data_IF_536289948258
#
_entry.id   IF_536289948258
#
_cell.length_a   1.000
_cell.length_b   1.000
_cell.length_c   1.000
_cell.angle_alpha   90.00
_cell.angle_beta   90.00
_cell.angle_gamma   90.00
#
_symmetry.space_group_name_H-M   'P 1'
#
loop_
_entity.id
_entity.type
_entity.pdbx_description
1 polymer ?
#
# COMPACT_ATOMS: atom_id res chain seq x y z
N UNK A 1 -23.62 58.10 14.58
CA UNK A 1 -23.01 57.60 13.52
C UNK A 1 -22.34 56.11 13.88
N UNK A 2 -23.13 55.62 13.10
CA UNK A 2 -22.83 53.89 13.61
C UNK A 2 -21.42 52.96 12.31
N UNK A 3 -20.54 52.89 13.42
CA UNK A 3 -19.25 51.91 12.69
C UNK A 3 -19.78 50.94 12.67
N UNK A 4 -20.33 50.47 11.51
CA UNK A 4 -20.84 48.80 11.16
C UNK A 4 -19.48 47.92 11.52
N UNK A 5 -19.64 46.74 12.02
CA UNK A 5 -18.26 45.91 11.59
C UNK A 5 -17.78 45.53 10.12
N UNK A 6 -16.36 45.34 9.81
CA UNK A 6 -16.44 44.86 8.80
C UNK A 6 -16.47 43.48 8.60
N UNK A 7 -17.58 42.98 8.41
CA UNK A 7 -17.44 41.24 8.10
C UNK A 7 -17.33 41.02 6.83
N UNK A 8 -16.42 41.18 6.29
CA UNK A 8 -15.95 40.63 5.09
C UNK A 8 -14.41 40.77 4.91
N UNK A 9 -14.05 39.86 4.88
CA UNK A 9 -11.91 39.27 4.56
C UNK A 9 -11.36 38.39 5.47
N UNK A 10 -11.34 37.26 5.30
CA UNK A 10 -10.18 36.29 5.62
C UNK A 10 -10.88 34.84 4.86
N UNK A 11 -11.42 34.48 3.90
CA UNK A 11 -11.18 33.16 3.76
C UNK A 11 -10.35 32.50 3.27
N UNK A 12 -9.59 32.78 4.53
CA UNK A 12 -8.15 31.87 4.30
C UNK A 12 -7.76 31.06 3.37
N UNK A 13 -7.33 31.14 2.04
CA UNK A 13 -7.18 30.07 1.43
C UNK A 13 -6.51 28.69 1.92
N UNK A 14 -6.71 27.90 2.19
CA UNK A 14 -6.31 27.00 2.52
C UNK A 14 -5.52 26.13 1.46
N UNK A 15 -4.46 26.72 1.26
CA UNK A 15 -3.16 26.09 0.70
C UNK A 15 -2.31 24.67 1.41
N UNK A 16 -2.44 24.00 0.50
CA UNK A 16 -1.40 22.95 0.68
C UNK A 16 -0.01 23.12 0.79
N UNK A 17 0.88 22.96 1.68
CA UNK A 17 2.20 23.18 2.09
C UNK A 17 3.12 22.86 0.68
N UNK A 18 3.01 22.18 0.47
CA UNK A 18 3.75 21.03 -1.14
C UNK A 18 3.41 21.70 -2.43
N UNK A 19 2.05 22.67 -2.69
CA UNK A 19 1.91 23.70 -3.34
C UNK A 19 3.03 24.48 -3.30
N UNK A 20 3.65 24.87 -3.08
CA UNK A 20 4.91 25.63 -3.03
C UNK A 20 5.85 24.92 -3.77
N UNK A 21 5.94 23.99 -3.72
CA UNK A 21 7.12 23.10 -4.79
C UNK A 21 6.61 22.44 -5.82
N UNK A 22 6.61 23.46 -6.83
CA UNK A 22 5.24 23.11 -8.30
C UNK A 22 6.28 21.44 -8.97
N UNK A 23 7.92 21.91 -9.08
CA UNK A 23 8.32 20.81 -9.71
C UNK A 23 8.19 19.53 -9.15
N UNK A 24 8.23 19.33 -8.08
CA UNK A 24 7.65 17.65 -6.75
C UNK A 24 6.47 17.85 -6.74
N UNK A 25 5.52 18.72 -6.88
CA UNK A 25 4.27 18.04 -7.59
C UNK A 25 3.86 17.60 -9.03
N UNK A 26 4.44 18.37 -9.92
CA UNK A 26 4.34 18.18 -11.67
C UNK A 26 4.44 16.43 -11.53
N UNK A 27 6.03 16.36 -10.39
CA UNK A 27 6.64 14.77 -10.48
C UNK A 27 5.32 13.70 -9.88
N UNK A 28 5.33 14.41 -8.82
CA UNK A 28 4.44 13.25 -8.31
C UNK A 28 3.01 13.24 -9.20
N UNK A 29 2.20 13.83 -9.69
CA UNK A 29 1.03 13.92 -10.72
C UNK A 29 1.62 12.84 -11.85
N UNK A 30 2.39 12.78 -12.58
CA UNK A 30 3.00 12.24 -13.46
C UNK A 30 3.57 10.49 -12.86
N UNK A 31 3.56 10.57 -12.00
CA UNK A 31 3.72 9.36 -11.07
C UNK A 31 2.69 8.57 -10.44
N UNK A 32 1.75 9.29 -10.19
CA UNK A 32 0.61 8.83 -9.22
C UNK A 32 -0.11 7.55 -10.00
N UNK A 33 -0.56 6.99 -8.74
CA UNK A 33 -0.75 5.56 -8.18
C UNK A 33 0.46 4.78 -9.34
N UNK A 34 1.81 4.67 -9.52
CA UNK A 34 2.19 3.88 -9.46
C UNK A 34 3.17 3.56 -8.48
N UNK A 35 3.56 1.99 -8.71
CA UNK A 35 5.44 2.07 -7.37
C UNK A 35 6.63 3.10 -7.60
N UNK A 36 6.52 3.32 -8.62
CA UNK A 36 8.05 4.42 -9.32
C UNK A 36 7.20 6.04 -8.31
N UNK A 37 5.70 5.77 -8.00
CA UNK A 37 5.89 7.04 -6.79
C UNK A 37 6.26 7.32 -5.96
N UNK A 38 6.56 5.87 -5.42
CA UNK A 38 6.69 5.14 -3.53
C UNK A 38 8.12 5.49 -3.67
N UNK A 39 8.82 5.01 -5.07
CA UNK A 39 10.34 5.04 -5.06
C UNK A 39 10.95 6.61 -5.12
N UNK A 40 9.62 7.53 -5.50
CA UNK A 40 10.69 8.91 -5.77
C UNK A 40 9.86 9.66 -4.48
N UNK A 41 9.26 9.00 -3.38
CA UNK A 41 8.75 9.84 -2.31
C UNK A 41 10.24 9.63 -1.23
N UNK A 42 10.66 8.06 -1.12
CA UNK A 42 11.52 7.96 -0.52
C UNK A 42 13.12 9.04 -1.36
N UNK A 43 12.79 9.20 -2.71
CA UNK A 43 14.26 9.71 -2.97
C UNK A 43 14.18 11.03 -2.03
N UNK A 44 12.86 11.98 -1.85
CA UNK A 44 12.66 12.84 -1.72
C UNK A 44 12.99 13.18 0.02
N UNK A 45 12.59 12.16 0.68
CA UNK A 45 12.85 12.32 2.31
C UNK A 45 14.43 11.59 2.64
N UNK A 46 15.50 11.25 1.43
CA UNK A 46 16.46 10.72 1.30
C UNK A 46 17.52 12.01 0.99
N UNK A 47 17.11 12.98 0.27
CA UNK A 47 17.78 14.01 -0.53
C UNK A 47 18.37 14.93 -0.11
N UNK A 48 19.88 14.38 0.95
CA UNK A 48 20.33 16.02 1.68
C UNK A 48 21.44 16.09 0.81
N UNK A 49 21.00 16.67 -0.70
CA UNK A 49 22.42 16.35 -1.32
C UNK A 49 23.01 17.43 -1.13
N UNK A 50 24.49 16.90 -0.72
CA UNK A 50 25.57 17.35 -0.39
C UNK A 50 25.03 18.84 1.22
N UNK A 51 24.89 18.24 2.11
CA UNK A 51 24.98 18.99 3.40
C UNK A 51 24.42 20.26 3.35
N UNK A 52 23.94 20.81 1.98
CA UNK A 52 23.97 22.63 1.91
C UNK A 52 22.16 22.80 2.14
N UNK A 53 21.22 21.57 1.65
CA UNK A 53 20.06 22.41 1.43
C UNK A 53 19.15 21.40 2.79
N UNK A 54 18.15 22.68 3.57
CA UNK A 54 17.59 22.50 4.50
C UNK A 54 16.40 21.68 4.00
N UNK A 55 16.40 20.74 4.37
CA UNK A 55 15.19 19.27 4.13
C UNK A 55 13.95 20.07 4.10
N UNK A 56 12.71 19.24 4.13
CA UNK A 56 11.28 19.71 3.70
C UNK A 56 11.02 20.67 5.17
N UNK A 57 10.41 21.41 4.90
CA UNK A 57 9.31 22.25 6.04
C UNK A 57 8.35 20.81 6.82
N UNK A 58 7.88 21.07 8.05
CA UNK A 58 7.94 20.20 8.81
C UNK A 58 6.06 19.66 7.60
N UNK A 59 5.19 21.03 7.95
CA UNK A 59 4.48 20.72 7.09
C UNK A 59 4.07 19.91 5.92
N UNK A 60 4.99 20.21 5.24
CA UNK A 60 5.52 19.45 3.94
C UNK A 60 5.95 18.02 3.81
N UNK A 61 6.46 18.01 5.24
CA UNK A 61 6.86 16.28 5.20
C UNK A 61 5.89 15.45 5.76
N UNK A 62 5.39 16.18 6.42
CA UNK A 62 3.89 15.33 6.88
C UNK A 62 2.24 14.86 5.58
N UNK A 63 2.45 15.93 4.60
CA UNK A 63 1.43 16.13 3.22
C UNK A 63 2.62 14.85 2.84
N UNK A 64 3.62 14.90 2.28
CA UNK A 64 4.01 13.97 1.67
C UNK A 64 3.98 12.48 2.24
N UNK A 65 4.22 12.07 3.83
CA UNK A 65 3.61 10.94 4.26
C UNK A 65 1.92 10.43 4.11
N UNK A 66 1.17 11.52 4.40
CA UNK A 66 0.38 11.54 3.60
C UNK A 66 0.03 10.59 2.70
N UNK A 67 0.69 11.23 1.26
CA UNK A 67 0.47 11.23 -0.07
C UNK A 67 1.00 9.67 -0.10
N UNK A 68 2.11 9.55 0.30
CA UNK A 68 3.04 7.80 0.60
C UNK A 68 1.91 6.73 1.10
N UNK A 69 0.87 7.29 2.04
CA UNK A 69 -0.40 6.24 2.30
C UNK A 69 -0.91 6.38 1.21
N UNK A 70 -1.00 7.59 0.96
CA UNK A 70 -2.60 7.52 -0.01
C UNK A 70 -2.07 6.29 -1.76
N UNK A 71 -1.20 7.03 -1.75
CA UNK A 71 -0.82 6.14 -3.24
C UNK A 71 -0.77 4.79 -2.94
N UNK A 72 -0.18 4.20 -2.20
CA UNK A 72 -0.43 2.69 -1.64
C UNK A 72 -2.06 2.20 -2.16
N UNK A 73 -2.90 2.86 -0.77
CA UNK A 73 -4.21 2.96 -0.86
C UNK A 73 -4.95 2.69 -2.25
N UNK A 74 -4.26 3.88 -3.20
CA UNK A 74 -4.83 3.94 -4.45
C UNK A 74 -4.93 2.74 -5.34
N UNK A 75 -3.65 2.32 -5.04
CA UNK A 75 -3.00 0.96 -5.83
C UNK A 75 -4.02 0.18 -5.15
N UNK A 76 -3.99 -0.33 -4.02
CA UNK A 76 -4.48 -1.70 -3.15
C UNK A 76 -6.48 -1.54 -3.63
N UNK A 77 -6.56 -0.22 -4.04
CA UNK A 77 -8.14 -0.57 -4.61
C UNK A 77 -8.35 -1.71 -5.80
N UNK A 78 -7.69 -1.60 -6.69
CA UNK A 78 -7.81 -2.66 -7.66
C UNK A 78 -7.53 -4.19 -7.61
N UNK A 79 -6.41 -3.83 -6.75
CA UNK A 79 -5.77 -5.82 -6.48
C UNK A 79 -6.69 -6.63 -5.40
N UNK A 80 -7.61 -5.69 -4.84
CA UNK A 80 -8.42 -6.01 -3.67
C UNK A 80 -9.97 -7.09 -4.42
N UNK A 81 -10.14 -6.15 -5.54
CA UNK A 81 -11.59 -6.41 -6.17
C UNK A 81 -10.78 -7.44 -7.05
N UNK A 82 -9.76 -7.76 -7.89
CA UNK A 82 -8.97 -8.47 -8.69
C UNK A 82 -8.56 -10.49 -7.49
N UNK A 83 -8.31 -10.54 -6.71
CA UNK A 83 -7.85 -10.76 -5.89
C UNK A 83 -8.74 -11.59 -5.38
N UNK A 84 -9.78 -11.10 -5.08
CA UNK A 84 -10.98 -10.96 -3.80
C UNK A 84 -10.68 -11.14 -2.59
N UNK A 85 -9.64 -10.47 -1.95
CA UNK A 85 -9.03 -10.25 -0.40
C UNK A 85 -9.72 -9.28 -0.12
N UNK A 86 -9.46 -8.61 1.18
CA UNK A 86 -9.80 -7.36 1.70
C UNK A 86 -8.80 -6.41 1.10
N UNK A 87 -9.51 -5.23 1.27
CA UNK A 87 -8.36 -3.65 1.20
C UNK A 87 -7.56 -3.92 1.66
N UNK A 88 -7.38 -4.48 3.18
CA UNK A 88 -6.14 -4.54 3.99
C UNK A 88 -5.01 -5.09 3.64
N UNK A 89 -5.00 -6.76 3.06
CA UNK A 89 -4.77 -7.49 2.83
C UNK A 89 -3.83 -7.34 1.63
N UNK A 90 -4.76 -6.52 0.60
CA UNK A 90 -4.17 -6.02 -0.99
C UNK A 90 -3.35 -4.93 -0.51
N UNK A 91 -3.09 -3.96 0.25
CA UNK A 91 -2.47 -2.68 0.56
C UNK A 91 -1.36 -3.97 1.36
N UNK A 92 -1.35 -4.40 2.32
CA UNK A 92 -0.24 -5.47 3.10
C UNK A 92 1.01 -6.28 1.94
N UNK A 93 0.29 -6.14 0.65
CA UNK A 93 0.86 -7.17 -0.30
C UNK A 93 1.77 -5.81 -1.01
N UNK A 94 0.74 -5.08 -1.41
CA UNK A 94 1.57 -4.10 -1.77
C UNK A 94 3.17 -3.47 -1.52
N UNK A 95 2.66 -2.94 0.25
CA UNK A 95 3.84 -1.99 1.35
C UNK A 95 4.95 -3.70 0.80
N UNK A 96 4.71 -4.83 1.47
CA UNK A 96 5.48 -5.83 1.54
C UNK A 96 6.20 -5.67 0.12
N UNK A 97 5.52 -5.96 -1.19
CA UNK A 97 6.50 -5.68 -1.98
C UNK A 97 7.43 -4.78 -2.45
N UNK A 98 6.56 -2.96 -2.19
CA UNK A 98 7.70 -1.94 -1.95
C UNK A 98 8.85 -2.15 -1.43
N UNK A 99 8.94 -2.77 0.26
CA UNK A 99 9.55 -2.96 0.79
C UNK A 99 10.44 -4.00 0.40
N UNK A 100 10.23 -5.00 -0.01
CA UNK A 100 11.33 -6.02 -0.60
C UNK A 100 12.04 -5.70 -2.21
N UNK A 101 11.69 -4.76 -2.87
CA UNK A 101 12.49 -4.24 -4.08
C UNK A 101 12.87 -3.31 -3.44
N UNK A 102 12.83 -2.45 -2.07
CA UNK A 102 13.48 -1.47 -1.96
C UNK A 102 14.68 -2.13 -0.83
N UNK A 103 14.48 -3.32 -0.57
CA UNK A 103 16.19 -4.00 0.30
C UNK A 103 16.66 -4.82 -0.90
N UNK A 104 16.09 -5.04 -2.11
CA UNK A 104 16.68 -6.13 -3.32
C UNK A 104 17.73 -5.32 -4.35
N UNK A 105 16.83 -4.30 -4.43
CA UNK A 105 17.58 -2.70 -5.25
C UNK A 105 18.54 -2.05 -4.83
N UNK A 106 19.73 -3.24 -4.48
CA UNK A 106 21.60 -2.63 -3.95
C UNK A 106 22.20 -2.03 -5.60
N UNK A 107 21.37 -1.25 -6.13
CA UNK A 107 22.09 -0.19 -7.12
C UNK A 107 21.42 0.52 -7.78
N UNK A 108 20.45 0.61 -7.28
CA UNK A 108 19.37 2.20 -8.11
C UNK A 108 19.36 3.12 -7.72
N UNK A 109 20.36 3.44 -6.34
CA UNK A 109 20.20 4.71 -5.34
C UNK A 109 21.18 5.76 -6.19
N UNK A 110 21.80 5.11 -6.82
CA UNK A 110 23.20 6.05 -6.82
C UNK A 110 23.11 6.94 -8.53
N UNK A 111 22.07 6.83 -8.94
CA UNK A 111 21.80 7.60 -10.41
C UNK A 111 20.61 8.59 -10.11
N UNK A 112 20.80 10.36 -10.53
CA UNK A 112 18.88 11.11 -10.28
C UNK A 112 18.74 10.71 -11.38
N UNK A 113 19.49 10.10 -12.59
CA UNK A 113 19.05 9.57 -14.15
C UNK A 113 18.03 8.15 -14.14
N UNK A 114 18.37 7.15 -13.06
CA UNK A 114 17.13 6.43 -13.32
C UNK A 114 15.78 6.73 -12.78
N UNK A 115 15.77 7.58 -12.03
CA UNK A 115 14.43 8.16 -11.68
C UNK A 115 13.69 7.97 -12.92
N UNK A 116 14.67 9.12 -14.00
CA UNK A 116 14.20 9.44 -15.28
C UNK A 116 13.85 8.49 -16.71
N UNK A 117 14.64 7.65 -16.54
CA UNK A 117 14.54 6.25 -17.41
C UNK A 117 13.20 5.92 -17.06
N UNK A 118 12.98 5.57 -15.90
CA UNK A 118 11.32 5.29 -15.40
C UNK A 118 10.73 5.76 -16.56
N UNK A 119 10.60 7.05 -16.31
CA UNK A 119 9.72 8.26 -17.00
C UNK A 119 9.40 7.99 -18.92
N UNK A 120 10.88 7.78 -19.38
CA UNK A 120 10.98 7.66 -20.80
C UNK A 120 9.95 6.24 -21.35
N UNK A 121 9.84 5.37 -20.44
CA UNK A 121 8.76 4.14 -20.83
C UNK A 121 7.50 4.24 -19.93
N UNK A 122 7.38 5.21 -19.28
CA UNK A 122 5.93 5.37 -19.03
C UNK A 122 5.02 6.40 -20.09
N UNK A 123 4.73 5.35 -20.97
CA UNK A 123 3.73 5.89 -22.10
C UNK A 123 2.52 7.15 -20.97
N UNK A 124 1.78 7.97 -21.54
CA UNK A 124 0.61 8.88 -20.81
C UNK A 124 -0.34 8.40 -20.91
N UNK A 125 -0.44 6.85 -21.10
CA UNK A 125 -1.70 6.07 -20.48
C UNK A 125 -1.00 4.82 -19.58
N UNK A 126 -1.47 5.20 -18.53
CA UNK A 126 -1.01 4.10 -17.40
C UNK A 126 -2.34 3.23 -17.51
N UNK A 127 -2.72 2.13 -18.51
CA UNK A 127 -3.37 1.59 -18.69
C UNK A 127 -3.51 0.45 -17.65
N UNK A 128 -4.90 0.48 -17.03
CA UNK A 128 -5.67 -0.55 -16.35
C UNK A 128 -4.72 -1.41 -15.83
N UNK A 129 -3.93 -2.50 -17.08
CA UNK A 129 -2.94 -3.35 -17.14
C UNK A 129 -1.76 -2.96 -16.72
N UNK A 130 -1.13 -1.95 -16.98
CA UNK A 130 -0.11 -1.51 -16.16
C UNK A 130 -0.12 -1.23 -14.54
N UNK A 131 -0.89 -1.52 -13.52
CA UNK A 131 -1.59 -1.39 -11.98
C UNK A 131 -1.36 -2.92 -12.30
N UNK A 132 -1.41 -3.91 -12.78
CA UNK A 132 -1.21 -5.59 -12.75
C UNK A 132 -0.23 -5.72 -12.98
N UNK A 133 0.96 -5.29 -13.41
CA UNK A 133 2.10 -5.76 -13.51
C UNK A 133 2.88 -5.69 -12.03
N UNK A 134 2.12 -6.04 -11.09
CA UNK A 134 2.39 -6.86 -9.59
C UNK A 134 2.92 -8.27 -9.58
N UNK A 135 3.62 -8.55 -9.68
CA UNK A 135 4.10 -10.28 -9.80
C UNK A 135 3.18 -11.02 -8.82
N UNK A 136 2.00 -10.55 -8.33
CA UNK A 136 1.62 -11.43 -7.20
C UNK A 136 2.00 -13.14 -6.91
N UNK A 137 2.85 -13.48 -6.28
CA UNK A 137 2.72 -15.14 -5.38
C UNK A 137 0.95 -14.98 -5.01
N UNK A 138 0.27 -15.55 -5.41
CA UNK A 138 -0.94 -15.83 -4.81
C UNK A 138 -0.91 -16.63 -3.38
N UNK A 139 -1.56 -15.56 -2.66
CA UNK A 139 -1.98 -16.22 -0.93
C UNK A 139 -2.50 -17.70 -1.07
N UNK A 140 -1.45 -18.33 -0.24
CA UNK A 140 -1.79 -19.49 -0.46
C UNK A 140 -2.95 -19.76 0.36
N UNK A 141 -4.38 -20.57 -0.30
CA UNK A 141 -5.84 -20.25 0.36
C UNK A 141 -5.43 -20.98 1.65
N UNK A 142 -5.82 -20.03 2.85
CA UNK A 142 -6.25 -20.75 3.74
C UNK A 142 -7.18 -22.05 3.67
N UNK A 143 -7.09 -22.97 3.53
CA UNK A 143 -7.73 -24.53 3.98
C UNK A 143 -8.35 -24.55 5.40
N UNK A 144 -9.85 -24.42 5.04
CA UNK A 144 -10.95 -24.99 5.80
C UNK A 144 -10.10 -25.93 6.87
N UNK A 145 -9.25 -26.26 7.34
CA UNK A 145 -8.82 -27.81 8.44
C UNK A 145 -9.38 -27.52 9.26
N UNK A 146 -10.05 -28.48 9.58
CA UNK A 146 -10.60 -29.30 11.07
C UNK A 146 -12.01 -29.78 11.54
N UNK A 147 -12.48 -29.05 11.51
CA UNK A 147 -14.31 -29.44 11.78
C UNK A 147 -14.52 -30.74 11.12
N UNK A 148 -14.50 -30.98 10.15
CA UNK A 148 -15.20 -31.79 9.16
C UNK A 148 -14.49 -33.05 9.29
N UNK A 149 -12.96 -33.18 10.15
CA UNK A 149 -11.92 -34.47 10.89
C UNK A 149 -12.17 -34.61 12.00
N UNK A 150 -12.53 -33.69 12.72
CA UNK A 150 -12.94 -33.57 14.01
C UNK A 150 -14.08 -34.52 14.09
N UNK A 151 -15.06 -34.15 13.65
CA UNK A 151 -16.54 -34.60 13.29
C UNK A 151 -16.28 -36.21 12.82
N UNK A 152 -15.96 -36.53 11.81
CA UNK A 152 -15.84 -38.24 11.51
C UNK A 152 -14.84 -38.46 12.64
N UNK A 153 -13.73 -38.67 13.06
CA UNK A 153 -13.58 -38.94 14.35
C UNK A 153 -13.78 -38.94 15.49
N UNK A 154 -15.08 -37.96 15.90
CA UNK A 154 -16.21 -38.57 17.08
C UNK A 154 -16.97 -39.57 16.68
N UNK A 155 -17.66 -39.66 15.46
CA UNK A 155 -18.57 -40.47 15.18
C UNK A 155 -17.83 -41.72 15.29
N UNK A 156 -16.63 -42.09 14.71
CA UNK A 156 -15.67 -43.22 14.92
C UNK A 156 -15.68 -43.79 16.32
N UNK A 157 -15.13 -42.84 16.81
CA UNK A 157 -14.73 -43.28 18.31
C UNK A 157 -16.57 -43.92 18.83
N UNK A 158 -17.64 -43.15 18.32
CA UNK A 158 -18.80 -43.46 18.92
C UNK A 158 -19.19 -44.63 18.39
N UNK A 159 -19.06 -44.87 17.31
CA UNK A 159 -19.32 -46.38 16.84
C UNK A 159 -18.20 -47.80 17.09
N UNK A 160 -17.29 -47.16 17.19
CA UNK A 160 -16.34 -48.36 18.02
C UNK A 160 -16.35 -48.68 19.39
N UNK A 161 -16.98 -47.39 19.92
CA UNK A 161 -17.55 -47.75 21.38
C UNK A 161 -18.82 -48.32 21.28
N UNK A 162 -19.90 -48.33 20.63
CA UNK A 162 -21.27 -48.99 20.78
C UNK A 162 -20.43 -49.97 20.27
N UNK A 163 -20.18 -50.77 19.92
CA UNK A 163 -19.28 -52.07 19.38
C UNK A 163 -18.94 -52.56 19.97
N UNK A 164 -18.26 -52.10 21.00
CA UNK A 164 -17.19 -52.86 21.89
C UNK A 164 -17.97 -52.86 23.26
N UNK A 165 -18.95 -51.60 23.55
CA UNK A 165 -20.20 -51.79 24.98
C UNK A 165 -20.43 -53.08 25.34
N UNK A 166 -21.13 -54.04 24.37
CA UNK A 166 -21.64 -55.14 24.94
C UNK A 166 -20.70 -56.31 25.14
N UNK A 167 -19.21 -56.21 24.59
CA UNK A 167 -18.21 -57.02 24.92
C UNK A 167 -17.84 -56.66 26.22
N UNK A 168 -18.20 -55.77 26.88
CA UNK A 168 -17.12 -55.19 28.10
C UNK A 168 -18.61 -55.43 29.37
N UNK A 169 -20.13 -55.34 28.91
CA UNK A 169 -21.14 -55.64 29.76
C UNK A 169 -21.88 -56.79 30.20
N UNK A 170 -21.24 -57.47 28.91
CA UNK A 170 -22.50 -59.10 28.94
C UNK A 170 -21.13 -60.01 29.50
N UNK A 171 -20.82 -59.85 31.03
CA UNK A 171 -20.54 -60.68 31.98
C UNK A 171 -21.47 -60.66 32.97
#
# INVERSE_FOLDING_TARGET
>A
MSGAPNSGQDATQVQAALEAFPNVLKKIQGLWATRGCDTYFQGLFMDTRGGTRRGFPMEVGEELLFLVRFNKNVRALPLAAELNVSLEEAYRLIDKGDQESLASGGNGWGDPRSATETFAHARPQSTPRDFLNYKVVPPPKKKKSGALTWIIMIVLLALVYKLLYPVFTGG
#
